data_IF_622210350584
#
_entry.id   IF_622210350584
#
_cell.length_a   1.000
_cell.length_b   1.000
_cell.length_c   1.000
_cell.angle_alpha   90.00
_cell.angle_beta   90.00
_cell.angle_gamma   90.00
#
_symmetry.space_group_name_H-M   'P 1'
#
loop_
_entity.id
_entity.type
_entity.pdbx_description
1 polymer ?
#
# COMPACT_ATOMS: atom_id res chain seq x y z
N UNK A 1 -24.52 16.95 -2.88
CA UNK A 1 -24.07 18.12 -3.49
C UNK A 1 -24.15 19.29 -3.20
N UNK A 2 -23.29 20.39 -2.51
CA UNK A 2 -23.39 21.98 -2.51
C UNK A 2 -22.90 22.77 -3.18
N UNK A 3 -23.64 23.51 -3.79
CA UNK A 3 -22.76 24.30 -4.99
C UNK A 3 -23.73 25.85 -4.77
N UNK A 4 -22.63 27.11 -5.08
CA UNK A 4 -23.72 28.16 -5.52
C UNK A 4 -22.19 29.55 -6.34
N UNK A 5 -22.40 30.40 -6.72
CA UNK A 5 -22.04 30.99 -7.49
C UNK A 5 -21.68 32.65 -7.12
N UNK A 6 -20.41 32.56 -7.43
CA UNK A 6 -20.26 34.03 -7.05
C UNK A 6 -18.98 34.64 -8.37
N UNK A 7 -19.35 35.70 -8.61
CA UNK A 7 -19.02 36.43 -9.79
C UNK A 7 -19.31 35.67 -10.82
N UNK A 8 -19.89 34.92 -11.67
CA UNK A 8 -19.91 33.97 -12.68
C UNK A 8 -19.30 32.86 -12.41
N UNK A 9 -18.53 32.77 -11.61
CA UNK A 9 -17.56 31.24 -11.44
C UNK A 9 -18.06 30.43 -10.24
N UNK A 10 -19.01 28.98 -10.95
CA UNK A 10 -19.38 27.91 -9.85
C UNK A 10 -18.49 27.60 -9.02
N UNK A 11 -18.69 27.25 -7.45
CA UNK A 11 -18.21 26.50 -6.52
C UNK A 11 -18.98 25.61 -6.65
N UNK A 12 -18.63 24.03 -6.75
CA UNK A 12 -19.41 22.84 -6.44
C UNK A 12 -18.79 21.61 -6.17
N UNK A 13 -19.01 21.00 -4.52
CA UNK A 13 -18.60 20.00 -4.04
C UNK A 13 -19.22 19.36 -3.75
N UNK A 14 -18.83 17.66 -3.64
CA UNK A 14 -19.73 16.79 -3.47
C UNK A 14 -19.86 16.74 -1.45
N UNK A 15 -20.99 16.50 -1.36
CA UNK A 15 -20.93 15.94 0.48
C UNK A 15 -20.55 14.96 0.65
N UNK A 16 -20.21 14.76 2.44
CA UNK A 16 -20.18 13.38 2.64
C UNK A 16 -18.66 12.65 2.34
N UNK A 17 -18.05 11.59 3.07
CA UNK A 17 -16.52 11.26 2.58
C UNK A 17 -15.97 10.88 1.15
N UNK A 18 -17.09 10.37 0.52
CA UNK A 18 -16.69 10.02 -0.92
C UNK A 18 -16.84 11.51 -1.47
N UNK A 19 -17.26 12.54 -0.91
CA UNK A 19 -16.78 13.80 -1.88
C UNK A 19 -15.78 14.75 -1.52
N UNK A 20 -15.17 14.25 -0.20
CA UNK A 20 -13.77 14.90 -0.30
C UNK A 20 -12.65 14.95 -1.28
N UNK A 21 -12.61 13.95 -2.35
CA UNK A 21 -12.06 14.07 -3.66
C UNK A 21 -12.06 15.65 -4.42
N UNK A 22 -13.79 16.13 -4.13
CA UNK A 22 -13.71 17.15 -4.84
C UNK A 22 -13.49 18.69 -4.32
N UNK A 23 -13.37 18.53 -2.86
CA UNK A 23 -12.36 19.24 -2.47
C UNK A 23 -11.39 19.89 -2.52
N UNK A 24 -10.56 18.13 -2.48
CA UNK A 24 -8.72 18.54 -2.38
C UNK A 24 -9.06 18.90 -4.25
N UNK A 25 -9.60 18.41 -5.01
CA UNK A 25 -9.26 18.67 -7.02
C UNK A 25 -9.78 20.03 -6.92
N UNK A 26 -10.71 20.52 -6.16
CA UNK A 26 -11.13 21.94 -6.37
C UNK A 26 -10.11 22.73 -7.42
N UNK A 27 -8.94 23.31 -6.68
CA UNK A 27 -8.32 23.96 -7.66
C UNK A 27 -7.64 23.51 -8.87
N UNK A 28 -7.58 22.49 -9.29
CA UNK A 28 -6.94 21.90 -10.43
C UNK A 28 -7.95 22.07 -11.15
N UNK A 29 -9.64 21.87 -10.94
CA UNK A 29 -10.89 21.95 -12.23
C UNK A 29 -11.60 22.85 -11.93
N UNK A 30 -11.02 23.91 -11.30
CA UNK A 30 -11.50 25.76 -11.32
C UNK A 30 -12.09 25.82 -10.35
N UNK A 31 -12.55 25.66 -9.00
CA UNK A 31 -12.70 26.03 -7.98
C UNK A 31 -12.30 27.31 -7.18
N UNK A 32 -12.90 28.38 -6.99
CA UNK A 32 -12.76 29.61 -6.44
C UNK A 32 -12.20 29.40 -5.32
N UNK A 33 -12.92 28.25 -4.73
CA UNK A 33 -12.66 27.92 -3.15
C UNK A 33 -12.49 26.44 -2.58
N UNK A 34 -11.52 26.52 -1.59
CA UNK A 34 -12.17 24.60 -1.35
C UNK A 34 -11.66 25.08 0.40
N UNK A 35 -13.05 24.37 0.92
CA UNK A 35 -12.94 24.32 2.83
C UNK A 35 -12.78 23.41 3.25
N UNK A 36 -12.45 23.90 4.63
CA UNK A 36 -11.15 22.80 5.58
C UNK A 36 -12.23 23.12 6.87
N UNK A 37 -12.63 22.34 7.58
CA UNK A 37 -13.33 22.52 9.16
C UNK A 37 -12.31 22.94 10.18
N UNK A 38 -12.39 23.94 10.90
CA UNK A 38 -11.78 24.45 12.08
C UNK A 38 -12.05 23.59 13.47
N UNK A 39 -11.11 23.96 14.40
CA UNK A 39 -11.35 23.28 15.65
C UNK A 39 -12.02 21.65 15.84
N UNK A 40 -11.36 20.96 15.15
CA UNK A 40 -11.35 19.05 15.45
C UNK A 40 -12.46 18.44 15.16
N UNK A 41 -13.57 19.18 14.80
CA UNK A 41 -15.04 18.62 14.63
C UNK A 41 -14.73 18.53 13.24
N UNK A 42 -14.56 16.55 13.32
CA UNK A 42 -14.85 15.80 11.74
C UNK A 42 -16.36 16.32 11.49
N UNK A 43 -16.11 16.57 9.81
CA UNK A 43 -17.24 16.96 9.17
C UNK A 43 -16.81 15.81 7.93
N UNK A 44 -17.96 14.95 7.76
CA UNK A 44 -17.66 14.21 6.46
C UNK A 44 -17.96 15.07 5.08
N UNK A 45 -16.51 15.07 4.18
CA UNK A 45 -15.89 15.24 3.14
C UNK A 45 -15.20 16.36 3.13
N UNK A 46 -14.71 17.66 4.92
CA UNK A 46 -14.24 18.31 4.95
C UNK A 46 -13.24 18.15 5.22
N UNK A 47 -11.81 18.62 4.71
CA UNK A 47 -10.59 18.01 5.16
C UNK A 47 -10.44 19.40 6.70
N UNK A 48 -9.58 19.04 7.19
CA UNK A 48 -8.81 19.74 8.29
C UNK A 48 -8.41 20.93 7.78
N UNK A 49 -8.44 22.08 7.99
CA UNK A 49 -7.59 23.29 7.56
C UNK A 49 -5.96 23.15 7.47
N UNK A 50 -5.38 22.55 8.70
CA UNK A 50 -4.27 22.28 8.83
C UNK A 50 -3.60 20.96 7.81
N UNK A 51 -4.52 19.58 7.22
CA UNK A 51 -4.36 19.52 6.36
C UNK A 51 -4.37 19.42 5.07
N UNK A 52 -5.01 20.40 4.99
CA UNK A 52 -5.35 20.99 3.39
C UNK A 52 -3.75 22.01 3.05
N UNK A 53 -3.81 22.51 4.28
CA UNK A 53 -1.97 23.75 4.14
C UNK A 53 -0.69 22.62 3.97
N UNK A 54 -0.54 21.51 4.88
CA UNK A 54 0.40 20.55 5.23
C UNK A 54 0.39 19.43 4.24
N UNK A 55 -0.19 18.88 5.03
CA UNK A 55 -0.99 17.26 3.69
C UNK A 55 -0.61 17.53 2.18
N UNK A 56 -1.67 17.96 2.14
CA UNK A 56 -2.44 18.15 0.62
C UNK A 56 -1.36 19.06 -0.13
N UNK A 57 -1.33 20.56 0.41
CA UNK A 57 -0.64 21.80 0.45
C UNK A 57 -1.19 22.45 -1.38
N UNK A 58 -2.49 22.59 -0.75
CA UNK A 58 -3.29 22.62 -2.39
C UNK A 58 -3.45 24.46 -2.58
N UNK A 59 -2.14 24.96 -2.35
CA UNK A 59 -1.55 25.90 -2.49
C UNK A 59 -0.70 25.84 -4.11
N UNK A 60 -0.23 24.32 -4.25
CA UNK A 60 0.71 23.91 -5.25
C UNK A 60 -0.06 23.48 -6.22
N UNK A 61 -1.73 23.61 -6.27
CA UNK A 61 -2.27 22.91 -7.21
C UNK A 61 -2.46 23.60 -8.46
N UNK A 62 -2.74 23.24 -9.50
CA UNK A 62 -2.79 24.04 -10.53
C UNK A 62 -3.50 22.94 -11.95
N UNK A 63 -4.04 23.44 -12.76
CA UNK A 63 -4.77 22.80 -14.29
C UNK A 63 -3.87 21.41 -14.68
N UNK A 64 -2.36 21.48 -14.92
CA UNK A 64 -1.71 20.25 -15.30
C UNK A 64 -0.97 19.56 -14.21
N UNK A 65 -1.62 19.83 -13.06
CA UNK A 65 -1.52 18.52 -11.96
C UNK A 65 -1.56 17.01 -11.61
N UNK A 66 -0.86 16.51 -11.86
CA UNK A 66 -1.75 15.59 -11.80
C UNK A 66 -2.30 14.42 -10.44
N UNK A 67 -3.14 13.80 -10.99
CA UNK A 67 -3.55 13.39 -9.64
C UNK A 67 -3.49 12.06 -9.46
N UNK A 68 -2.46 11.36 -8.22
CA UNK A 68 -1.99 9.86 -8.20
C UNK A 68 -2.85 9.47 -6.67
N UNK A 69 -2.34 8.37 -6.32
CA UNK A 69 -2.33 7.40 -5.35
C UNK A 69 -1.10 7.84 -4.11
N UNK A 70 0.14 8.97 -4.39
CA UNK A 70 1.34 9.08 -4.02
C UNK A 70 1.76 10.61 -4.11
N UNK A 71 2.92 10.76 -3.08
CA UNK A 71 3.66 12.16 -3.37
C UNK A 71 5.26 12.01 -3.24
N UNK A 72 5.63 12.62 -4.14
CA UNK A 72 7.01 12.61 -4.07
C UNK A 72 7.46 14.23 -4.29
N UNK A 73 8.58 15.43 -4.00
CA UNK A 73 8.97 15.78 -4.37
C UNK A 73 9.58 16.82 -5.22
N UNK A 74 9.09 17.59 -5.79
CA UNK A 74 9.96 18.08 -7.69
C UNK A 74 8.84 17.74 -8.52
N UNK A 75 8.06 16.29 -8.37
CA UNK A 75 6.96 15.97 -9.67
C UNK A 75 5.21 17.69 -9.04
N UNK A 76 5.06 17.65 -10.00
CA UNK A 76 3.53 18.46 -10.13
C UNK A 76 2.39 17.42 -10.11
N UNK A 77 2.22 16.74 -8.97
CA UNK A 77 1.22 15.61 -8.27
C UNK A 77 0.59 15.80 -7.37
N UNK A 78 -0.50 15.17 -6.88
CA UNK A 78 -1.40 15.40 -5.58
C UNK A 78 -1.74 13.97 -5.26
N UNK A 79 -1.58 13.60 -4.15
CA UNK A 79 -1.99 12.19 -3.37
C UNK A 79 -3.24 12.25 -2.72
N UNK A 80 -4.57 11.79 -3.42
CA UNK A 80 -5.74 11.87 -2.75
C UNK A 80 -6.82 10.98 -1.94
N UNK A 81 -7.35 10.94 -1.02
CA UNK A 81 -7.94 9.13 -0.53
C UNK A 81 -9.26 9.34 -1.24
N UNK A 82 -9.60 7.74 -2.16
CA UNK A 82 -10.64 7.53 -2.66
C UNK A 82 -11.51 6.66 -2.27
N UNK A 83 -12.29 6.86 -1.34
CA UNK A 83 -13.81 5.42 -1.10
C UNK A 83 -14.36 4.95 -2.32
N UNK A 84 -13.87 4.04 -2.59
CA UNK A 84 -14.40 3.05 -3.61
C UNK A 84 -15.38 2.09 -3.43
N UNK A 85 -16.52 2.06 -3.95
CA UNK A 85 -17.54 0.54 -3.91
C UNK A 85 -17.26 -0.29 -4.70
N UNK A 86 -16.97 0.29 -6.34
CA UNK A 86 -16.83 -0.59 -7.29
C UNK A 86 -16.29 -0.18 -8.06
N UNK A 87 -14.68 -1.04 -8.37
CA UNK A 87 -13.52 -1.05 -8.75
C UNK A 87 -13.80 -0.84 -10.18
N UNK A 88 -14.19 -1.75 -10.67
CA UNK A 88 -14.38 -1.79 -12.43
C UNK A 88 -14.81 0.05 -12.43
N UNK A 89 -16.42 0.33 -12.08
CA UNK A 89 -17.03 1.30 -12.35
C UNK A 89 -16.18 3.10 -11.78
N UNK A 90 -15.17 2.86 -10.86
CA UNK A 90 -13.90 4.01 -10.41
C UNK A 90 -13.31 4.07 -11.43
N UNK A 91 -12.41 2.79 -11.89
CA UNK A 91 -11.66 2.87 -13.27
C UNK A 91 -11.93 3.50 -14.49
N UNK A 92 -13.40 3.16 -14.53
CA UNK A 92 -14.14 3.52 -15.86
C UNK A 92 -14.57 5.25 -15.97
N UNK A 93 -15.39 5.58 -14.73
CA UNK A 93 -15.18 7.29 -14.39
C UNK A 93 -13.88 7.86 -14.17
N UNK A 94 -13.09 7.61 -13.86
CA UNK A 94 -11.06 8.06 -13.43
C UNK A 94 -10.52 7.85 -14.83
N UNK A 95 -11.22 7.54 -15.76
CA UNK A 95 -10.26 7.07 -17.18
C UNK A 95 -9.55 7.98 -17.78
N UNK A 96 -9.34 9.37 -17.25
CA UNK A 96 -8.85 10.44 -18.33
C UNK A 96 -7.25 10.32 -18.17
N UNK A 97 -6.62 10.92 -18.65
CA UNK A 97 -5.04 11.37 -18.37
C UNK A 97 -4.49 12.37 -16.98
N UNK A 98 -5.61 12.97 -16.18
CA UNK A 98 -5.28 13.67 -15.53
C UNK A 98 -5.10 12.83 -14.16
N UNK A 99 -5.78 11.08 -13.81
CA UNK A 99 -5.29 10.37 -13.14
C UNK A 99 -4.32 9.46 -13.90
N UNK A 100 -2.99 9.38 -13.26
CA UNK A 100 -1.94 8.76 -13.80
C UNK A 100 -1.64 7.24 -12.99
N UNK A 101 -2.06 7.39 -11.88
CA UNK A 101 -2.04 6.30 -11.10
C UNK A 101 -2.71 6.35 -9.69
N UNK A 102 -2.95 4.97 -9.47
CA UNK A 102 -3.73 4.62 -8.08
C UNK A 102 -2.57 3.27 -7.39
N UNK A 103 -2.86 3.42 -5.54
CA UNK A 103 -2.98 2.85 -4.60
C UNK A 103 -3.83 2.26 -4.86
N UNK A 104 -4.06 1.12 -4.33
CA UNK A 104 -5.30 0.31 -4.12
C UNK A 104 -5.31 -0.61 -2.95
N UNK A 105 -6.43 -0.71 -2.11
CA UNK A 105 -6.47 -0.92 -0.81
C UNK A 105 -7.25 -2.54 -0.87
N UNK A 106 -7.73 -2.74 0.32
CA UNK A 106 -8.63 -3.61 0.81
C UNK A 106 -9.92 -2.88 0.13
N UNK A 107 -11.26 -3.68 0.01
CA UNK A 107 -10.66 -5.43 -0.85
C UNK A 107 -10.57 -5.64 -2.08
N UNK A 108 -9.80 -4.33 -2.98
CA UNK A 108 -10.17 -4.46 -4.24
C UNK A 108 -8.65 -4.93 -5.17
N UNK A 109 -7.89 -5.43 -4.64
CA UNK A 109 -6.83 -5.58 -4.79
C UNK A 109 -7.35 -7.02 -6.17
N UNK A 110 -7.97 -7.70 -5.84
CA UNK A 110 -8.18 -9.10 -6.88
C UNK A 110 -8.61 -8.85 -7.81
N UNK A 111 -9.74 -8.21 -7.85
CA UNK A 111 -10.66 -7.25 -9.06
C UNK A 111 -9.89 -6.14 -9.72
N UNK A 112 -8.75 -5.48 -9.06
CA UNK A 112 -8.10 -4.71 -9.80
C UNK A 112 -7.25 -5.47 -10.71
N UNK A 113 -7.09 -6.51 -10.35
CA UNK A 113 -5.96 -7.21 -11.64
C UNK A 113 -7.30 -7.01 -13.13
N UNK A 114 -8.34 -7.24 -12.87
CA UNK A 114 -9.10 -7.45 -14.10
C UNK A 114 -9.51 -6.05 -14.32
N UNK A 115 -8.98 -4.76 -14.11
CA UNK A 115 -8.95 -3.92 -14.40
C UNK A 115 -7.63 -3.07 -14.91
N UNK A 116 -7.09 -3.96 -15.29
CA UNK A 116 -5.46 -3.43 -15.89
C UNK A 116 -5.49 -3.88 -17.45
N UNK A 117 -4.99 -2.97 -18.14
CA UNK A 117 -4.26 -3.24 -19.57
C UNK A 117 -3.36 -4.01 -19.64
N UNK A 118 -2.23 -4.45 -18.74
CA UNK A 118 -1.04 -5.12 -18.75
C UNK A 118 -1.28 -5.04 -17.53
N UNK A 119 -0.46 -6.66 -16.73
CA UNK A 119 -0.58 -6.98 -15.21
C UNK A 119 0.76 -7.86 -15.18
N UNK A 120 1.78 -6.83 -14.29
CA UNK A 120 3.25 -7.24 -14.00
C UNK A 120 3.41 -9.01 -14.01
N UNK A 121 4.20 -9.76 -14.24
CA UNK A 121 4.30 -11.05 -14.19
C UNK A 121 4.35 -11.27 -12.32
N UNK A 122 4.94 -10.29 -11.60
CA UNK A 122 4.70 -10.85 -10.29
C UNK A 122 3.03 -10.67 -9.41
N UNK A 123 2.22 -9.25 -10.12
CA UNK A 123 1.36 -9.13 -9.95
C UNK A 123 0.50 -10.47 -10.41
N UNK A 124 0.84 -10.75 -11.76
CA UNK A 124 0.01 -12.17 -12.48
C UNK A 124 0.04 -13.32 -11.46
N UNK A 125 1.07 -13.65 -10.79
CA UNK A 125 1.15 -14.76 -10.08
C UNK A 125 0.97 -14.80 -9.26
N UNK A 126 0.81 -13.60 -8.38
CA UNK A 126 0.12 -13.35 -6.92
C UNK A 126 -1.56 -13.38 -7.33
N UNK A 127 -2.33 -12.56 -8.52
CA UNK A 127 -3.19 -12.50 -8.89
C UNK A 127 -3.57 -11.27 -7.58
N UNK A 128 -2.92 -10.00 -7.55
CA UNK A 128 -3.11 -8.89 -6.51
C UNK A 128 -2.81 -7.76 -7.26
N UNK A 129 -3.25 -6.54 -7.57
CA UNK A 129 -3.01 -5.62 -8.05
C UNK A 129 -2.67 -4.61 -6.81
N UNK A 130 -1.72 -3.76 -6.59
CA UNK A 130 -1.59 -2.93 -4.96
C UNK A 130 -1.28 -1.89 -5.64
N UNK A 131 -0.89 -1.60 -7.45
CA UNK A 131 0.25 -0.24 -8.03
C UNK A 131 -0.72 -0.20 -9.19
N UNK A 132 -1.15 0.99 -9.29
CA UNK A 132 -1.62 0.85 -11.30
C UNK A 132 -1.12 2.23 -11.55
N UNK A 133 -0.68 1.96 -12.53
CA UNK A 133 0.00 2.77 -13.32
C UNK A 133 -0.63 3.20 -14.78
N UNK A 134 -0.92 4.76 -15.14
CA UNK A 134 -1.34 4.68 -16.53
C UNK A 134 0.26 5.55 -17.03
N UNK A 135 0.69 4.63 -18.20
CA UNK A 135 1.38 5.00 -18.78
C UNK A 135 0.98 6.59 -20.20
N UNK A 136 1.85 7.21 -19.74
CA UNK A 136 1.98 8.84 -20.38
C UNK A 136 1.43 8.53 -22.05
N UNK A 137 2.01 7.70 -22.90
CA UNK A 137 1.97 7.09 -24.18
C UNK A 137 0.78 5.94 -24.39
N UNK A 138 -0.33 6.06 -25.00
CA UNK A 138 -1.21 4.73 -25.29
C UNK A 138 -1.76 5.57 -23.99
N UNK A 139 -2.21 5.41 -23.18
CA UNK A 139 -2.97 5.59 -22.04
C UNK A 139 -3.33 4.36 -21.30
N UNK A 140 -2.41 3.20 -21.26
CA UNK A 140 -2.68 1.88 -21.34
C UNK A 140 -2.29 1.73 -19.68
N UNK A 141 -3.12 0.84 -19.01
CA UNK A 141 -3.24 0.80 -17.56
C UNK A 141 -2.17 -0.35 -16.87
N UNK A 142 -1.09 -0.43 -16.27
CA UNK A 142 -0.18 -1.48 -15.82
C UNK A 142 -0.69 -1.49 -14.39
N UNK A 143 -0.94 -3.17 -14.04
CA UNK A 143 -0.95 -3.24 -12.68
C UNK A 143 0.12 -3.87 -11.56
N UNK A 144 0.90 -3.68 -10.88
CA UNK A 144 2.19 -3.85 -10.44
C UNK A 144 1.61 -4.28 -8.61
N UNK A 145 2.39 -5.07 -8.35
CA UNK A 145 2.42 -5.87 -6.78
C UNK A 145 3.47 -5.31 -5.70
N UNK A 146 3.53 -4.07 -5.18
CA UNK A 146 4.87 -3.94 -4.80
C UNK A 146 4.36 -3.86 -3.36
N UNK A 147 3.84 -4.87 -2.53
CA UNK A 147 3.54 -5.15 -1.34
C UNK A 147 4.70 -6.31 -1.41
N UNK A 148 4.94 -7.39 -2.57
CA UNK A 148 5.84 -8.04 -1.89
C UNK A 148 7.72 -7.36 -1.46
N UNK A 149 7.88 -6.47 -2.74
CA UNK A 149 8.91 -5.90 -2.51
C UNK A 149 9.29 -5.20 -1.38
N UNK A 150 8.21 -4.42 -0.81
CA UNK A 150 8.31 -3.72 0.33
C UNK A 150 8.20 -4.98 1.65
N UNK A 151 7.14 -5.85 1.28
CA UNK A 151 7.75 -6.78 2.48
C UNK A 151 8.69 -7.22 2.71
N UNK A 152 9.74 -7.95 1.84
CA UNK A 152 11.26 -8.43 1.58
C UNK A 152 11.84 -7.40 1.69
N UNK A 153 12.38 -6.28 1.13
CA UNK A 153 13.35 -4.98 1.85
C UNK A 153 13.06 -4.97 3.30
N UNK A 154 11.52 -4.96 4.32
CA UNK A 154 11.38 -4.53 5.81
C UNK A 154 12.46 -5.55 6.47
N UNK A 155 11.91 -7.15 6.12
CA UNK A 155 12.59 -8.35 6.64
C UNK A 155 14.35 -7.73 6.27
N UNK A 156 14.70 -7.64 5.18
CA UNK A 156 16.22 -7.54 4.95
C UNK A 156 16.67 -6.23 5.63
N UNK A 157 16.43 -5.36 5.96
CA UNK A 157 16.48 -4.00 6.78
C UNK A 157 16.96 -4.48 8.15
N UNK A 158 15.49 -5.13 8.98
CA UNK A 158 15.27 -5.58 10.19
C UNK A 158 17.12 -6.61 10.43
N UNK A 159 16.96 -7.27 9.80
CA UNK A 159 18.17 -8.23 9.73
C UNK A 159 19.51 -7.71 9.71
N UNK A 160 19.73 -6.71 8.29
CA UNK A 160 21.19 -6.30 8.36
C UNK A 160 21.19 -5.48 10.00
N UNK A 161 20.14 -4.46 9.98
CA UNK A 161 20.05 -3.79 11.22
C UNK A 161 20.73 -4.57 12.94
N UNK A 162 20.20 -5.47 13.36
CA UNK A 162 20.86 -6.61 13.94
C UNK A 162 21.82 -7.19 13.58
N UNK A 163 22.38 -7.51 12.23
CA UNK A 163 24.47 -7.96 12.06
C UNK A 163 25.28 -6.54 12.50
N UNK A 164 24.59 -5.45 12.02
CA UNK A 164 25.37 -4.40 12.52
C UNK A 164 25.32 -4.05 13.88
N UNK A 165 24.60 -4.30 14.44
CA UNK A 165 24.37 -4.45 16.10
C UNK A 165 25.17 -5.29 16.85
N UNK A 166 25.79 -6.52 15.99
CA UNK A 166 26.32 -7.95 16.56
C UNK A 166 27.82 -7.45 16.08
N UNK A 167 28.06 -6.75 15.09
CA UNK A 167 29.24 -6.37 14.72
C UNK A 167 29.75 -7.11 13.35
N UNK A 168 28.32 -7.92 12.79
CA UNK A 168 28.49 -8.96 11.90
C UNK A 168 28.38 -7.98 10.30
N UNK A 169 28.65 -7.21 9.80
CA UNK A 169 28.26 -6.50 8.85
C UNK A 169 28.78 -6.85 7.52
N UNK A 170 27.78 -7.46 7.02
CA UNK A 170 28.23 -8.00 5.16
C UNK A 170 27.36 -7.74 4.35
N UNK A 171 27.98 -7.77 3.14
CA UNK A 171 27.30 -7.32 1.58
C UNK A 171 26.16 -8.07 1.20
N UNK A 172 26.55 -9.16 1.48
CA UNK A 172 25.19 -10.39 0.99
C UNK A 172 23.71 -9.71 1.95
N UNK A 173 22.59 -10.06 1.11
CA UNK A 173 21.74 -10.43 1.45
C UNK A 173 21.16 -11.04 3.35
N UNK A 174 20.72 -10.75 4.13
CA UNK A 174 20.39 -11.35 5.08
C UNK A 174 19.65 -12.83 4.88
N UNK A 175 18.51 -12.49 4.27
CA UNK A 175 17.53 -13.65 3.90
C UNK A 175 17.81 -14.13 2.76
N UNK A 176 19.62 -14.57 2.32
CA UNK A 176 19.70 -15.33 1.46
C UNK A 176 20.09 -16.87 2.56
N UNK A 177 19.64 -17.97 2.43
CA UNK A 177 19.28 -19.34 2.88
C UNK A 177 18.31 -19.41 4.01
N UNK A 178 17.77 -18.06 4.44
CA UNK A 178 16.54 -18.11 5.48
C UNK A 178 15.41 -18.82 5.05
N UNK A 179 14.46 -19.66 5.49
CA UNK A 179 13.39 -20.28 5.55
C UNK A 179 12.54 -18.94 5.43
N UNK A 180 11.16 -18.73 5.00
CA UNK A 180 10.30 -17.59 4.97
C UNK A 180 9.00 -18.21 5.41
N UNK A 181 8.38 -18.18 5.95
CA UNK A 181 7.26 -18.47 6.00
C UNK A 181 5.89 -17.85 6.05
N UNK A 182 4.92 -17.94 5.05
CA UNK A 182 3.97 -16.94 5.10
C UNK A 182 2.50 -17.46 5.21
N UNK A 183 1.91 -17.33 6.55
CA UNK A 183 0.42 -17.09 7.04
C UNK A 183 -0.50 -16.31 6.17
N UNK A 184 -1.02 -17.52 5.82
CA UNK A 184 -2.74 -16.65 4.85
C UNK A 184 -4.00 -17.29 5.32
N UNK A 185 -5.19 -16.79 5.63
CA UNK A 185 -6.29 -17.01 6.26
C UNK A 185 -7.50 -16.30 5.41
N UNK A 186 -8.45 -16.56 4.75
CA UNK A 186 -9.24 -15.85 4.27
C UNK A 186 -10.69 -16.63 3.82
N UNK A 187 -11.97 -16.47 3.76
CA UNK A 187 -13.32 -17.48 3.43
C UNK A 187 -13.06 -18.49 3.16
N UNK A 188 -13.13 -19.65 3.68
CA UNK A 188 -13.59 -20.84 3.41
C UNK A 188 -12.76 -21.59 2.53
N UNK A 189 -11.21 -21.35 2.50
CA UNK A 189 -10.43 -22.22 2.52
C UNK A 189 -9.08 -22.03 3.16
N UNK A 190 -8.84 -23.52 4.22
CA UNK A 190 -7.49 -23.70 4.75
C UNK A 190 -6.70 -24.31 3.75
N UNK A 191 -5.71 -23.94 3.65
CA UNK A 191 -4.22 -24.45 3.21
C UNK A 191 -3.60 -24.03 3.87
N UNK A 192 -2.99 -25.92 4.43
CA UNK A 192 -2.07 -26.04 5.09
C UNK A 192 -1.48 -27.08 4.53
N UNK A 193 0.19 -26.26 3.88
CA UNK A 193 0.99 -27.26 2.91
C UNK A 193 2.48 -26.67 2.74
N UNK A 194 3.13 -27.42 3.22
CA UNK A 194 4.95 -27.43 2.95
C UNK A 194 4.50 -28.51 1.28
N UNK A 195 5.15 -27.57 0.39
CA UNK A 195 5.04 -28.27 -1.25
C UNK A 195 6.51 -27.95 -2.13
N UNK A 196 7.53 -28.59 -1.77
CA UNK A 196 7.86 -28.94 -3.23
C UNK A 196 7.13 -28.02 -4.14
N UNK A 197 8.04 -27.86 -5.44
CA UNK A 197 7.78 -27.26 -6.81
C UNK A 197 6.61 -28.17 -7.33
N UNK A 198 5.67 -27.53 -7.29
CA UNK A 198 4.03 -27.61 -8.76
C UNK A 198 3.36 -26.48 -8.04
N UNK A 199 3.28 -26.41 -9.99
CA UNK A 199 1.92 -24.74 -10.49
C UNK A 199 0.94 -24.97 -9.60
N UNK A 200 0.21 -23.73 -8.73
CA UNK A 200 -0.74 -23.50 -7.98
C UNK A 200 -1.05 -22.29 -8.57
N UNK A 201 -2.44 -22.41 -8.85
CA UNK A 201 -3.24 -21.15 -9.47
C UNK A 201 -3.87 -20.12 -8.27
N UNK A 202 -3.29 -19.27 -7.93
CA UNK A 202 -3.30 -18.59 -7.49
C UNK A 202 -4.18 -17.27 -7.35
N UNK A 203 -4.95 -17.65 -5.80
CA UNK A 203 -5.58 -15.93 -5.41
C UNK A 203 -5.35 -14.95 -4.08
N UNK A 204 -4.21 -14.03 -4.50
CA UNK A 204 -4.23 -13.30 -3.29
C UNK A 204 -3.52 -12.92 -2.23
N UNK A 205 -2.41 -12.61 -2.78
CA UNK A 205 -1.95 -11.35 -1.38
C UNK A 205 -0.98 -11.71 -0.19
N UNK A 206 0.58 -11.74 -0.58
CA UNK A 206 1.59 -11.62 -0.30
C UNK A 206 2.41 -13.52 -0.23
N UNK A 207 2.70 -13.55 -1.63
CA UNK A 207 3.72 -14.87 -2.08
C UNK A 207 5.38 -14.31 -1.23
N UNK A 208 5.67 -15.35 -0.66
CA UNK A 208 7.07 -15.53 -0.38
C UNK A 208 7.87 -16.68 -0.79
N UNK A 209 8.79 -16.55 -1.79
CA UNK A 209 9.30 -17.44 -2.29
C UNK A 209 10.36 -18.74 -1.41
N UNK A 210 10.41 -20.00 -1.59
CA UNK A 210 11.40 -20.59 -0.36
C UNK A 210 12.92 -20.90 -0.78
N UNK A 211 13.55 -21.67 0.08
CA UNK A 211 14.65 -22.23 -0.16
C UNK A 211 15.59 -23.25 0.72
N UNK A 212 16.14 -23.97 1.31
CA UNK A 212 16.22 -25.14 2.38
C UNK A 212 17.55 -24.43 3.01
N UNK A 213 16.69 -24.96 4.46
CA UNK A 213 17.37 -25.98 5.98
C UNK A 213 18.46 -24.89 6.86
N UNK A 214 18.12 -24.23 7.77
CA UNK A 214 18.60 -24.65 9.27
C UNK A 214 17.58 -24.34 10.26
N UNK A 215 17.59 -25.05 11.31
CA UNK A 215 16.48 -24.31 12.31
C UNK A 215 16.73 -23.40 13.22
N UNK A 216 17.77 -22.51 13.00
CA UNK A 216 17.95 -21.16 13.62
C UNK A 216 17.39 -19.99 13.05
N UNK A 217 17.24 -20.03 12.04
CA UNK A 217 17.06 -18.88 10.86
C UNK A 217 15.55 -18.73 10.35
N UNK A 218 14.77 -19.37 10.87
CA UNK A 218 12.96 -19.07 10.48
C UNK A 218 12.50 -17.24 10.61
N UNK A 219 11.95 -17.37 9.50
CA UNK A 219 11.41 -16.04 9.60
C UNK A 219 9.51 -16.53 9.43
N UNK A 220 9.03 -15.31 9.69
CA UNK A 220 7.48 -15.71 10.26
C UNK A 220 6.58 -14.51 9.53
N UNK A 221 6.09 -14.74 8.38
CA UNK A 221 5.55 -13.35 7.65
C UNK A 221 3.87 -13.72 7.87
N UNK A 222 3.14 -12.81 8.51
CA UNK A 222 1.47 -12.90 8.54
C UNK A 222 0.77 -11.87 7.79
N UNK A 223 0.13 -12.15 7.19
CA UNK A 223 -0.01 -11.53 5.89
C UNK A 223 -2.07 -11.45 6.14
N UNK A 224 -2.39 -12.14 7.41
CA UNK A 224 -3.80 -12.17 7.81
C UNK A 224 -4.40 -11.19 8.18
N UNK A 225 -6.02 -10.64 8.62
CA UNK A 225 -6.45 -9.93 9.41
C UNK A 225 -6.38 -10.56 10.98
N UNK A 226 -6.07 -11.07 10.91
CA UNK A 226 -5.60 -11.62 12.37
C UNK A 226 -5.01 -10.62 13.61
N UNK A 227 -5.59 -10.19 14.38
CA UNK A 227 -5.18 -8.92 15.37
C UNK A 227 -5.34 -7.80 14.41
N UNK A 228 -6.31 -7.74 13.70
CA UNK A 228 -6.69 -6.13 13.15
C UNK A 228 -7.90 -5.96 14.05
N UNK A 229 -8.04 -5.08 14.19
CA UNK A 229 -9.23 -4.30 15.35
C UNK A 229 -10.31 -4.76 13.99
N UNK A 230 -11.25 -4.76 15.06
CA UNK A 230 -11.68 -5.13 16.33
C UNK A 230 -11.26 -6.02 17.34
N UNK A 231 -10.25 -7.42 16.82
CA UNK A 231 -10.17 -8.44 16.89
C UNK A 231 -9.02 -8.49 17.54
N UNK A 232 -8.01 -7.40 18.23
CA UNK A 232 -6.96 -7.05 18.44
C UNK A 232 -6.26 -7.84 19.05
N UNK A 233 -6.97 -9.07 20.35
CA UNK A 233 -6.31 -9.85 21.40
C UNK A 233 -6.35 -10.99 21.02
N UNK A 234 -6.28 -11.15 19.16
CA UNK A 234 -5.63 -12.67 18.45
C UNK A 234 -4.48 -12.20 18.02
N UNK A 235 -3.93 -13.69 18.20
CA UNK A 235 -2.99 -13.99 17.73
C UNK A 235 -2.54 -15.38 16.47
N UNK A 236 -2.06 -15.07 15.42
CA UNK A 236 -2.12 -16.76 14.32
C UNK A 236 -1.61 -17.45 14.92
N UNK A 237 -0.18 -17.04 15.64
CA UNK A 237 0.77 -18.31 16.37
C UNK A 237 0.52 -18.13 17.94
N UNK A 238 1.10 -19.38 18.97
CA UNK A 238 1.22 -19.15 20.16
C UNK A 238 2.61 -19.25 20.16
N UNK A 239 2.61 -17.90 21.58
CA UNK A 239 3.86 -17.46 22.26
C UNK A 239 4.95 -18.04 21.85
N UNK A 240 4.71 -19.78 22.59
CA UNK A 240 5.61 -21.02 22.40
C UNK A 240 6.39 -21.28 21.35
N UNK A 241 5.67 -20.95 20.32
CA UNK A 241 6.12 -21.61 18.87
C UNK A 241 6.82 -20.29 18.25
N UNK A 242 6.74 -19.18 19.01
CA UNK A 242 7.32 -17.74 18.79
C UNK A 242 8.92 -17.77 18.59
N UNK A 243 9.14 -18.95 20.00
CA UNK A 243 11.10 -19.03 20.36
C UNK A 243 11.47 -19.52 19.13
N UNK A 244 10.92 -20.33 18.01
CA UNK A 244 11.48 -20.93 16.74
C UNK A 244 11.87 -19.95 15.46
N UNK A 245 11.50 -18.63 15.89
CA UNK A 245 11.81 -17.75 14.95
C UNK A 245 12.18 -16.45 15.07
N UNK A 246 13.87 -16.17 14.08
CA UNK A 246 14.12 -14.93 14.05
C UNK A 246 13.56 -13.79 14.32
N UNK A 247 12.88 -13.60 13.30
CA UNK A 247 11.81 -12.57 12.69
C UNK A 247 10.49 -13.06 12.93
N UNK A 248 9.36 -12.24 13.10
CA UNK A 248 8.34 -12.18 13.19
C UNK A 248 8.00 -10.96 12.79
N UNK A 249 7.25 -10.54 11.12
CA UNK A 249 6.64 -9.81 10.58
C UNK A 249 5.39 -10.06 10.09
N UNK A 250 4.40 -8.56 10.26
CA UNK A 250 3.42 -8.19 10.16
C UNK A 250 2.53 -7.58 9.26
N UNK A 251 1.53 -7.61 8.29
CA UNK A 251 1.39 -6.47 7.16
C UNK A 251 0.11 -6.14 7.62
N UNK A 252 -0.35 -5.90 8.87
CA UNK A 252 -1.30 -4.88 8.95
C UNK A 252 -1.09 -4.20 9.76
N UNK A 253 -1.86 -2.86 9.87
CA UNK A 253 -0.93 -1.23 9.98
C UNK A 253 -1.99 -1.07 11.43
N UNK A 254 -2.82 -1.27 11.60
CA UNK A 254 -3.76 -1.11 13.02
C UNK A 254 -4.74 -2.44 13.51
N UNK A 255 -3.99 -2.26 14.98
CA UNK A 255 -2.86 -1.24 15.67
C UNK A 255 -1.31 -1.99 15.30
N UNK A 256 -0.80 -0.47 15.39
CA UNK A 256 0.50 -0.79 15.17
C UNK A 256 1.16 -2.15 16.06
N UNK A 257 0.68 -1.77 17.71
CA UNK A 257 1.21 -3.03 18.06
C UNK A 257 0.72 -3.74 18.53
N UNK A 258 0.62 -4.87 17.90
CA UNK A 258 -0.29 -6.74 17.74
C UNK A 258 0.21 -7.11 18.85
N UNK A 259 -1.03 -8.03 18.83
CA UNK A 259 -0.16 -9.47 19.82
C UNK A 259 0.88 -9.96 20.05
N UNK A 260 1.05 -10.37 17.88
CA UNK A 260 1.93 -11.02 17.24
C UNK A 260 3.28 -10.29 17.44
N UNK A 261 3.27 -9.37 17.57
CA UNK A 261 4.41 -8.47 17.16
C UNK A 261 4.94 -8.27 18.75
N UNK A 262 4.25 -7.90 19.99
CA UNK A 262 4.40 -8.14 21.00
C UNK A 262 5.40 -9.00 21.64
N UNK A 263 4.30 -10.25 21.53
CA UNK A 263 4.37 -11.76 22.16
C UNK A 263 5.69 -11.92 21.04
N UNK A 264 6.31 -11.91 19.89
CA UNK A 264 7.33 -11.93 19.00
C UNK A 264 9.06 -10.94 19.73
N UNK A 265 8.70 -10.26 20.31
CA UNK A 265 9.43 -9.27 20.98
C UNK A 265 9.59 -9.58 22.29
N UNK A 266 8.70 -10.13 23.05
CA UNK A 266 9.06 -10.86 24.21
C UNK A 266 9.51 -12.02 24.28
N UNK A 267 9.83 -12.94 23.35
CA UNK A 267 10.64 -14.16 23.38
C UNK A 267 11.89 -13.77 22.15
N UNK A 268 12.38 -12.63 22.00
CA UNK A 268 13.48 -12.11 21.50
C UNK A 268 13.90 -12.06 19.76
N UNK A 269 12.44 -12.26 19.12
CA UNK A 269 12.68 -12.18 18.22
C UNK A 269 12.19 -10.99 17.31
N UNK A 270 12.80 -10.58 16.78
CA UNK A 270 12.48 -9.19 15.64
C UNK A 270 11.64 -9.00 15.02
N UNK A 271 10.56 -7.90 16.21
CA UNK A 271 9.10 -7.77 15.76
C UNK A 271 9.45 -6.68 14.31
N UNK A 272 8.46 -6.50 13.35
CA UNK A 272 8.61 -6.17 12.18
C UNK A 272 7.51 -5.65 11.73
N UNK A 273 6.60 -4.48 11.71
CA UNK A 273 5.00 -4.15 11.16
C UNK A 273 5.07 -3.18 9.83
N UNK A 274 3.91 -2.93 9.14
CA UNK A 274 4.30 -2.77 7.94
C UNK A 274 4.17 -0.80 7.69
N UNK A 275 4.10 -0.58 9.42
CA UNK A 275 4.25 0.65 9.68
C UNK A 275 5.41 1.21 9.17
N UNK A 276 6.37 0.41 9.14
CA UNK A 276 7.73 1.09 9.03
C UNK A 276 7.95 0.77 7.56
N UNK A 277 7.06 -0.13 6.60
CA UNK A 277 7.26 -0.15 5.49
C UNK A 277 6.82 1.43 4.26
N UNK A 278 5.62 1.65 5.03
CA UNK A 278 5.08 2.80 4.80
C UNK A 278 5.73 3.99 4.27
N UNK A 279 6.39 4.23 4.83
CA UNK A 279 7.62 5.58 4.46
C UNK A 279 8.22 5.06 3.67
N UNK A 280 8.89 3.94 2.77
CA UNK A 280 9.08 3.86 1.71
C UNK A 280 8.73 3.61 0.29
N UNK A 281 8.46 5.15 -0.32
CA UNK A 281 8.87 5.14 -1.83
C UNK A 281 8.96 3.92 -3.25
N UNK A 282 8.58 2.76 -2.92
CA UNK A 282 8.53 1.61 -4.23
C UNK A 282 7.48 2.10 -4.70
N UNK A 283 6.49 2.61 -4.66
CA UNK A 283 5.25 2.79 -5.86
C UNK A 283 5.88 3.99 -6.55
N UNK A 284 7.01 4.51 -6.20
CA UNK A 284 7.45 5.86 -6.81
C UNK A 284 8.38 5.30 -7.43
N UNK A 285 9.14 4.04 -7.25
CA UNK A 285 10.42 3.51 -8.26
C UNK A 285 9.77 3.11 -9.37
N UNK A 286 8.79 2.58 -9.22
CA UNK A 286 7.67 1.98 -10.22
C UNK A 286 7.17 3.16 -11.21
N UNK A 287 6.86 4.23 -10.82
CA UNK A 287 6.20 5.40 -11.48
C UNK A 287 7.38 6.00 -12.30
N UNK A 288 8.65 6.76 -11.63
CA UNK A 288 9.86 7.81 -11.83
C UNK A 288 10.54 6.80 -13.20
N UNK A 289 10.52 5.61 -12.55
CA UNK A 289 11.56 4.76 -13.55
C UNK A 289 9.95 4.35 -14.51
N UNK A 290 8.95 3.91 -15.58
CA UNK A 290 8.12 4.34 -16.13
C UNK A 290 8.00 5.59 -16.68
N UNK A 291 7.38 6.71 -16.31
CA UNK A 291 7.82 8.28 -16.97
C UNK A 291 8.26 8.71 -17.35
N UNK A 292 10.02 8.32 -16.44
CA UNK A 292 11.10 9.19 -16.99
C UNK A 292 11.87 8.42 -18.47
N UNK A 293 11.32 6.92 -18.84
CA UNK A 293 12.15 6.29 -19.58
C UNK A 293 11.26 6.65 -20.89
N UNK A 294 10.67 7.57 -20.82
CA UNK A 294 10.09 8.39 -21.56
C UNK A 294 10.75 9.63 -22.35
N UNK A 295 12.00 9.84 -21.32
CA UNK A 295 13.19 11.12 -21.95
C UNK A 295 14.44 10.07 -22.80
N UNK A 296 14.27 8.77 -22.68
CA UNK A 296 15.31 8.18 -23.63
C UNK A 296 14.86 6.70 -24.90
N UNK A 297 14.01 7.91 -25.64
CA UNK A 297 13.75 7.84 -27.17
C UNK A 297 13.83 8.75 -27.33
#
# INVERSE_FOLDING_TARGET
MFCFRVNGTTNARAVGDRGLISQLLGPKFGAFLVWGSLGGISIPGLPPLLSIKQIYKLEHINASTKVFAFRHTGYNGIYVPMLVDDVKEFFRVYSCTDFSGFSVGIPHKEAAVGCCDEVDPLAKSIGAVRTIIRRPTGGKVIGYNTDCEACITAIEDALRGRQVANGEASHTSPIVGKNVFVGWSWRGRKSTGIAEEQEFSFSTAILAVFSQALPYEMILANASSVGMQPNSDRTPVSKEALGAYQLVFYAVYTPRDTLLLREAAEVGAIAVSRVEITGRLHALSCFVNNVDSSKLG
#
